data_IF_418051972741
#
_entry.id   IF_418051972741
#
_cell.length_a   1.000
_cell.length_b   1.000
_cell.length_c   1.000
_cell.angle_alpha   90.00
_cell.angle_beta   90.00
_cell.angle_gamma   90.00
#
_symmetry.space_group_name_H-M   'P 1'
#
loop_
_entity.id
_entity.type
_entity.pdbx_description
1 polymer ?
#
# COMPACT_ATOMS: atom_id res chain seq x y z
N UNK A 1 23.88 -0.78 -3.29
CA UNK A 1 22.98 -2.16 -3.37
C UNK A 1 21.37 -1.86 -3.49
N UNK A 2 20.57 -2.65 -4.12
CA UNK A 2 19.21 -2.55 -3.83
C UNK A 2 18.46 -2.39 -2.84
N UNK A 3 17.91 -0.91 -2.72
CA UNK A 3 17.08 -0.94 -1.46
C UNK A 3 15.61 -2.03 -1.33
N UNK A 4 15.55 -2.92 -1.92
CA UNK A 4 14.64 -4.09 -1.68
C UNK A 4 14.90 -4.61 -0.12
N UNK A 5 14.17 -5.37 0.00
CA UNK A 5 14.22 -6.58 1.16
C UNK A 5 14.70 -6.23 2.85
N UNK A 6 14.78 -4.62 2.65
CA UNK A 6 15.40 -4.42 3.98
C UNK A 6 14.51 -4.26 5.15
N UNK A 7 13.06 -4.60 5.09
CA UNK A 7 12.04 -4.93 6.26
C UNK A 7 12.27 -6.50 6.24
N UNK A 8 11.53 -6.84 7.43
CA UNK A 8 11.18 -8.03 7.50
C UNK A 8 10.03 -8.06 8.49
N UNK A 9 9.00 -8.91 8.35
CA UNK A 9 7.81 -8.73 9.07
C UNK A 9 7.54 -9.63 10.40
N UNK A 10 7.38 -9.48 11.52
CA UNK A 10 6.66 -11.05 11.88
C UNK A 10 5.17 -11.40 11.58
N UNK A 11 4.82 -12.78 12.02
CA UNK A 11 3.82 -13.05 11.71
C UNK A 11 2.32 -12.35 12.51
N UNK A 12 2.74 -12.13 13.89
CA UNK A 12 2.03 -10.98 15.04
C UNK A 12 2.15 -9.52 13.98
N UNK A 13 2.77 -8.53 13.48
CA UNK A 13 2.77 -7.64 12.67
C UNK A 13 1.79 -7.84 11.33
N UNK A 14 2.66 -9.19 10.90
CA UNK A 14 1.62 -9.08 9.14
C UNK A 14 0.01 -9.38 9.90
N UNK A 15 -0.60 -10.17 10.50
CA UNK A 15 -1.87 -10.28 11.26
C UNK A 15 -2.40 -8.75 11.50
N UNK A 16 -1.73 -8.24 12.07
CA UNK A 16 -2.07 -6.69 12.37
C UNK A 16 -1.79 -5.66 11.03
N UNK A 17 -1.58 -5.81 10.50
CA UNK A 17 -1.42 -5.21 8.91
C UNK A 17 -2.45 -5.79 8.07
N UNK A 18 -3.36 -7.06 7.54
CA UNK A 18 -4.13 -7.41 7.14
C UNK A 18 -5.45 -7.03 8.08
N UNK A 19 -5.39 -7.11 9.63
CA UNK A 19 -6.51 -6.84 10.03
C UNK A 19 -7.17 -5.00 9.94
N UNK A 20 -5.49 -4.37 9.52
CA UNK A 20 -6.17 -2.64 9.49
C UNK A 20 -6.74 -2.68 8.42
N UNK A 21 -5.96 -3.69 6.96
CA UNK A 21 -6.57 -3.30 5.90
C UNK A 21 -7.76 -4.26 5.26
N UNK A 22 -8.30 -5.00 6.05
CA UNK A 22 -9.98 -5.73 6.28
C UNK A 22 -10.23 -4.75 6.63
N UNK A 23 -10.09 -3.13 7.58
CA UNK A 23 -11.00 -2.80 8.57
C UNK A 23 -11.33 -1.55 7.52
N UNK A 24 -10.06 -1.05 6.56
CA UNK A 24 -10.22 -0.07 5.61
C UNK A 24 -10.73 -0.30 4.40
N UNK A 25 -11.11 -1.40 3.85
CA UNK A 25 -11.67 -1.98 2.32
C UNK A 25 -12.65 -1.32 2.25
N UNK A 26 -13.80 -1.52 2.69
CA UNK A 26 -15.15 -0.86 2.44
C UNK A 26 -15.03 0.32 1.85
N UNK A 27 -14.29 1.70 2.88
CA UNK A 27 -13.91 3.10 2.26
C UNK A 27 -13.14 2.96 1.01
N UNK A 28 -12.27 2.08 1.32
CA UNK A 28 -11.50 2.20 0.06
C UNK A 28 -12.05 2.28 -1.51
N UNK A 29 -12.90 0.73 -1.55
CA UNK A 29 -13.57 0.16 -2.26
C UNK A 29 -15.10 1.17 -2.64
N UNK A 30 -15.37 1.76 -1.69
CA UNK A 30 -16.35 2.78 -2.07
C UNK A 30 -15.86 4.13 -2.96
N UNK A 31 -14.53 4.47 -2.81
CA UNK A 31 -13.87 5.86 -2.98
C UNK A 31 -13.52 5.22 -4.54
N UNK A 32 -12.89 4.18 -4.52
CA UNK A 32 -12.89 3.93 -6.54
C UNK A 32 -13.94 3.83 -6.75
N UNK A 33 -15.14 3.07 -6.60
CA UNK A 33 -16.56 2.92 -7.14
C UNK A 33 -17.10 4.18 -7.50
N UNK A 34 -16.95 5.33 -6.52
CA UNK A 34 -17.20 6.67 -6.62
C UNK A 34 -16.27 8.00 -7.14
N UNK A 35 -15.26 7.07 -7.85
CA UNK A 35 -14.10 7.93 -8.47
C UNK A 35 -13.48 8.88 -7.17
N UNK A 36 -14.09 8.96 -6.03
CA UNK A 36 -13.14 9.89 -5.27
C UNK A 36 -11.73 9.80 -4.65
N UNK A 37 -10.95 8.54 -5.29
CA UNK A 37 -9.68 8.51 -5.45
C UNK A 37 -10.01 7.81 -6.62
N UNK A 38 -8.92 8.61 -7.91
CA UNK A 38 -8.84 8.13 -9.23
C UNK A 38 -7.71 7.01 -9.06
N UNK A 39 -7.48 6.01 -10.26
CA UNK A 39 -6.09 5.37 -10.49
C UNK A 39 -4.80 5.99 -10.19
N UNK A 40 -4.90 6.70 -10.48
CA UNK A 40 -3.21 7.94 -10.94
C UNK A 40 -2.85 8.05 -9.16
N UNK A 41 -3.72 8.60 -8.41
CA UNK A 41 -4.03 8.68 -6.60
C UNK A 41 -3.46 7.69 -6.21
N UNK A 42 -3.98 6.49 -6.26
CA UNK A 42 -3.99 5.32 -6.00
C UNK A 42 -3.02 4.79 -6.28
N UNK A 43 -2.27 4.65 -7.06
CA UNK A 43 -1.15 4.25 -7.84
C UNK A 43 0.07 4.89 -7.30
N UNK A 44 -0.22 6.46 -7.00
CA UNK A 44 1.52 6.75 -6.22
C UNK A 44 1.17 7.19 -4.90
N UNK A 45 0.23 7.16 -4.55
CA UNK A 45 0.14 6.44 -2.90
C UNK A 45 1.05 4.99 -2.47
N UNK A 46 0.56 4.15 -3.93
CA UNK A 46 1.16 2.93 -3.68
C UNK A 46 2.43 2.64 -3.46
N UNK A 47 2.93 3.36 -4.75
CA UNK A 47 4.37 3.63 -4.86
C UNK A 47 5.06 4.13 -3.83
N UNK A 48 4.30 5.34 -3.60
CA UNK A 48 4.96 5.89 -2.37
C UNK A 48 5.76 5.02 -1.05
N UNK A 49 4.48 4.10 -0.65
CA UNK A 49 4.48 3.19 0.58
C UNK A 49 5.54 1.73 0.31
N UNK A 50 5.46 1.61 -0.88
CA UNK A 50 6.24 0.42 -1.59
C UNK A 50 7.95 0.64 -1.52
N UNK A 51 7.77 2.08 -2.32
CA UNK A 51 8.87 2.60 -1.90
C UNK A 51 10.10 2.82 -0.90
N UNK A 52 9.50 3.17 0.12
CA UNK A 52 9.75 2.79 1.73
C UNK A 52 9.67 1.72 2.43
N UNK A 53 9.13 0.81 1.85
CA UNK A 53 8.92 -0.54 2.69
C UNK A 53 9.85 -1.25 1.82
N UNK A 54 10.45 -1.23 0.64
CA UNK A 54 11.17 -2.02 -0.32
C UNK A 54 10.64 -3.19 -1.06
N UNK A 55 9.46 -2.97 -1.39
CA UNK A 55 8.86 -4.19 -2.14
C UNK A 55 8.99 -4.53 -3.50
N UNK A 56 10.12 -5.09 -4.04
CA UNK A 56 11.11 -5.71 -5.43
C UNK A 56 9.29 -5.41 -6.12
N UNK A 57 8.54 -6.75 -5.85
CA UNK A 57 7.20 -6.84 -6.40
C UNK A 57 6.44 -5.84 -6.69
N UNK A 58 5.82 -5.47 -6.15
CA UNK A 58 5.09 -4.35 -5.72
C UNK A 58 5.55 -3.09 -6.60
N UNK A 59 7.27 -3.16 -6.45
CA UNK A 59 7.50 -1.75 -7.16
C UNK A 59 7.70 -1.63 -9.08
N UNK A 60 8.22 -2.81 -9.16
CA UNK A 60 7.62 -3.41 -10.67
C UNK A 60 6.20 -3.51 -11.07
N UNK A 61 5.61 -3.96 -10.20
CA UNK A 61 3.96 -4.20 -10.51
C UNK A 61 3.14 -2.53 -10.69
N UNK A 62 3.60 -1.92 -9.90
CA UNK A 62 2.76 -0.72 -9.50
C UNK A 62 3.44 0.31 -10.25
N UNK A 63 5.14 0.59 -10.80
CA UNK A 63 5.57 1.30 -11.82
C UNK A 63 4.87 0.84 -13.27
N UNK A 64 4.42 -0.24 -13.19
CA UNK A 64 4.21 -0.84 -14.87
C UNK A 64 2.83 0.35 -14.91
N UNK A 65 1.97 -0.23 -13.89
CA UNK A 65 0.40 0.50 -13.92
C UNK A 65 0.62 1.75 -13.95
N UNK A 66 1.42 2.53 -13.31
CA UNK A 66 1.65 3.62 -13.25
C UNK A 66 2.21 4.26 -14.96
N UNK A 67 2.47 3.80 -15.41
CA UNK A 67 3.57 3.76 -17.10
C UNK A 67 1.97 3.82 -18.32
N UNK A 68 1.64 2.56 -17.50
CA UNK A 68 -0.22 2.47 -18.50
C UNK A 68 -0.93 3.30 -18.38
N UNK A 69 -1.07 4.10 -16.91
CA UNK A 69 -1.94 5.25 -16.97
C UNK A 69 -1.61 6.46 -17.68
N UNK A 70 -0.16 7.05 -17.49
CA UNK A 70 0.62 8.06 -18.26
C UNK A 70 -0.14 7.88 -20.17
N UNK A 71 1.11 6.57 -20.00
CA UNK A 71 0.43 6.64 -21.50
C UNK A 71 -1.32 6.43 -22.34
N UNK A 72 -2.07 6.03 -21.14
CA UNK A 72 -3.77 6.29 -21.35
C UNK A 72 -3.99 7.69 -21.37
N UNK A 73 -3.54 8.36 -20.49
CA UNK A 73 -3.94 9.62 -20.66
C UNK A 73 -3.04 10.39 -21.56
N UNK A 74 -1.98 10.37 -22.00
CA UNK A 74 -1.65 11.32 -23.21
C UNK A 74 -2.36 10.85 -24.48
N UNK A 75 -2.59 9.14 -24.60
CA UNK A 75 -3.88 9.32 -25.80
C UNK A 75 -4.94 9.59 -25.86
N UNK A 76 -5.59 9.66 -24.13
CA UNK A 76 -6.51 10.34 -24.61
C UNK A 76 -6.71 11.88 -24.77
N UNK A 77 -5.44 12.18 -24.72
CA UNK A 77 -5.28 14.03 -24.71
C UNK A 77 -4.75 14.21 -26.40
N UNK A 78 -5.90 13.53 -27.34
CA UNK A 78 -5.30 14.16 -29.15
C UNK A 78 -5.33 15.63 -28.53
N UNK A 79 -4.42 16.77 -28.59
CA UNK A 79 -4.69 17.74 -28.76
C UNK A 79 -4.62 18.48 -27.35
N UNK A 80 -4.09 18.79 -26.60
CA UNK A 80 -3.54 20.44 -26.27
C UNK A 80 -2.03 19.84 -25.48
N UNK A 81 -1.03 20.41 -26.02
CA UNK A 81 0.20 20.47 -25.00
C UNK A 81 0.38 21.88 -23.88
N UNK A 82 -0.65 21.38 -23.64
CA UNK A 82 -0.55 22.42 -22.12
C UNK A 82 -0.10 21.10 -21.23
N UNK A 83 1.11 21.42 -20.68
CA UNK A 83 1.65 21.58 -19.03
C UNK A 83 1.38 20.49 -17.97
N UNK A 84 2.36 18.95 -18.18
CA UNK A 84 2.80 18.70 -16.59
C UNK A 84 3.48 19.66 -15.56
N UNK A 85 2.56 20.46 -15.06
CA UNK A 85 2.99 21.33 -13.83
C UNK A 85 2.22 20.54 -12.52
N UNK A 86 2.65 19.37 -11.90
CA UNK A 86 2.17 19.54 -10.75
C UNK A 86 1.87 20.23 -10.31
N UNK A 87 0.54 19.88 -9.90
CA UNK A 87 -0.45 21.01 -9.03
C UNK A 87 0.29 20.65 -7.46
N UNK A 88 1.72 20.98 -7.16
CA UNK A 88 2.48 20.47 -5.85
C UNK A 88 2.39 21.07 -4.88
N UNK A 89 0.96 20.59 -4.44
CA UNK A 89 0.68 21.14 -2.79
C UNK A 89 -0.46 20.05 -2.51
N UNK A 90 -1.53 19.88 -3.08
CA UNK A 90 -2.91 19.03 -3.01
C UNK A 90 -2.50 17.73 -2.71
N UNK A 91 -1.74 17.07 -3.70
CA UNK A 91 -1.17 15.95 -3.75
C UNK A 91 0.19 15.88 -2.95
N UNK A 92 0.96 15.95 -2.33
CA UNK A 92 1.78 16.00 -1.54
C UNK A 92 1.65 15.63 -0.31
N UNK A 93 0.37 16.11 0.73
CA UNK A 93 -0.03 15.98 2.01
C UNK A 93 -0.60 14.22 1.81
N UNK A 94 -1.40 13.71 1.13
CA UNK A 94 -1.78 12.73 1.48
C UNK A 94 0.03 11.46 0.68
N UNK A 95 0.35 11.78 0.00
CA UNK A 95 2.01 11.29 -0.30
C UNK A 95 2.86 11.14 0.71
N UNK A 96 3.26 12.21 1.86
CA UNK A 96 3.87 12.52 2.83
C UNK A 96 3.50 11.80 3.52
N UNK A 97 1.95 11.63 4.12
CA UNK A 97 1.43 10.96 5.44
C UNK A 97 1.54 9.96 5.05
N UNK A 98 1.35 8.81 4.06
CA UNK A 98 1.60 7.45 3.33
C UNK A 98 2.89 7.35 3.44
N UNK A 99 4.31 7.59 3.16
CA UNK A 99 5.45 7.90 3.50
C UNK A 99 5.55 7.53 5.15
N UNK A 100 5.44 8.45 6.01
CA UNK A 100 5.45 8.40 6.90
C UNK A 100 4.58 7.19 8.09
N UNK A 101 3.19 6.64 7.27
CA UNK A 101 2.41 5.77 7.90
C UNK A 101 3.65 4.34 7.90
N UNK A 102 4.60 4.41 6.34
CA UNK A 102 5.19 3.39 6.29
C UNK A 102 6.46 3.53 7.37
N UNK A 103 6.81 4.79 7.45
CA UNK A 103 8.27 4.84 7.93
C UNK A 103 7.89 4.62 9.62
N UNK A 104 6.53 5.03 10.07
CA UNK A 104 6.41 4.66 11.28
C UNK A 104 5.61 3.25 11.52
N UNK A 105 5.71 1.96 11.12
CA UNK A 105 5.76 0.82 10.85
C UNK A 105 4.00 0.63 11.06
N UNK A 106 2.84 1.35 10.35
CA UNK A 106 2.10 1.46 10.15
C UNK A 106 0.99 2.30 11.46
N UNK A 107 1.56 3.20 12.09
CA UNK A 107 1.21 4.26 13.18
C UNK A 107 1.22 5.26 12.36
N UNK A 108 0.48 6.40 13.39
CA UNK A 108 0.64 7.90 12.63
C UNK A 108 0.10 8.85 14.05
N UNK A 109 0.24 9.64 14.22
CA UNK A 109 -0.37 10.51 15.17
C UNK A 109 -1.78 11.16 14.81
N UNK A 110 -2.04 11.80 15.89
CA UNK A 110 -3.41 12.16 15.88
C UNK A 110 -3.41 13.74 15.04
N UNK A 111 -2.46 14.32 15.36
CA UNK A 111 -1.85 15.58 15.00
C UNK A 111 -1.99 15.16 13.04
N UNK A 112 -1.41 14.75 12.83
CA UNK A 112 -0.90 14.55 10.77
C UNK A 112 -1.76 13.65 10.11
N UNK A 113 -2.98 13.04 11.28
CA UNK A 113 -4.42 12.44 11.00
C UNK A 113 -5.83 13.45 10.69
N UNK A 114 -5.67 14.66 11.78
CA UNK A 114 -6.14 15.73 12.08
C UNK A 114 -5.93 16.58 10.49
N UNK A 115 -4.86 16.65 10.17
CA UNK A 115 -4.19 17.71 9.20
C UNK A 115 -4.64 16.78 7.75
N UNK A 116 -4.50 15.38 7.40
CA UNK A 116 -5.03 14.77 6.90
C UNK A 116 -6.78 15.34 6.35
N UNK A 117 -7.80 15.06 7.46
CA UNK A 117 -8.65 15.16 7.33
C UNK A 117 -9.56 16.78 7.43
N UNK A 118 -8.68 17.49 7.79
CA UNK A 118 -8.79 19.03 7.36
C UNK A 118 -8.39 19.23 5.89
N UNK A 119 -7.45 18.85 5.21
CA UNK A 119 -7.38 18.83 3.76
C UNK A 119 -8.18 18.22 2.89
N UNK A 120 -8.68 16.85 3.19
CA UNK A 120 -9.29 16.02 2.22
C UNK A 120 -10.77 15.67 2.53
N UNK A 121 -11.32 15.96 4.00
CA UNK A 121 -12.31 15.71 4.93
C UNK A 121 -12.65 14.24 4.94
N UNK A 122 -13.37 13.88 6.32
CA UNK A 122 -13.32 12.48 7.05
C UNK A 122 -13.23 11.41 5.81
N UNK A 123 -14.01 10.94 4.60
CA UNK A 123 -14.39 10.38 3.55
C UNK A 123 -13.61 9.92 2.82
N UNK A 124 -12.71 10.94 2.16
CA UNK A 124 -11.33 10.48 1.62
C UNK A 124 -10.58 10.68 1.77
N UNK A 125 -10.16 11.41 3.40
CA UNK A 125 -9.29 10.63 4.62
C UNK A 125 -8.83 9.10 4.65
N UNK A 126 -10.40 8.71 4.83
CA UNK A 126 -10.55 7.19 5.60
C UNK A 126 -10.12 6.40 4.09
N UNK A 127 -10.57 6.88 2.90
CA UNK A 127 -10.26 5.92 1.38
C UNK A 127 -8.37 5.94 1.27
N UNK A 128 -7.89 7.04 1.90
CA UNK A 128 -6.58 7.19 1.79
C UNK A 128 -5.82 6.59 2.68
N UNK A 129 -6.39 6.17 3.66
CA UNK A 129 -5.66 5.48 4.94
C UNK A 129 -6.35 3.66 4.37
N UNK A 130 -7.27 3.31 3.53
CA UNK A 130 -7.46 2.15 2.98
C UNK A 130 -6.77 1.75 1.76
N UNK A 131 -5.96 2.63 1.12
CA UNK A 131 -4.86 2.49 0.20
C UNK A 131 -3.83 2.16 0.83
N UNK A 132 -3.50 2.93 1.47
CA UNK A 132 -2.15 2.94 2.46
C UNK A 132 -2.03 1.64 3.15
N UNK A 133 -3.72 1.06 3.65
CA UNK A 133 -3.25 -0.03 4.95
C UNK A 133 -3.19 -1.52 3.46
N UNK A 134 -3.99 -1.21 2.25
CA UNK A 134 -3.72 -2.52 1.14
C UNK A 134 -2.37 -2.35 0.91
N UNK A 135 -1.99 -1.56 0.60
CA UNK A 135 -0.39 -1.83 0.13
C UNK A 135 0.43 -1.98 1.42
N UNK A 136 0.16 -1.65 2.35
CA UNK A 136 0.74 -2.49 3.55
C UNK A 136 0.98 -3.56 3.52
N UNK A 137 -0.07 -4.40 3.53
CA UNK A 137 -0.40 -5.48 3.57
C UNK A 137 0.03 -6.42 2.11
N UNK A 138 -0.10 -5.69 0.95
CA UNK A 138 0.43 -6.09 -0.46
C UNK A 138 2.29 -6.38 -0.69
N UNK A 139 2.59 -5.25 0.67
CA UNK A 139 4.51 -4.92 0.42
C UNK A 139 4.86 -6.00 1.62
N UNK A 140 4.09 -5.99 2.69
CA UNK A 140 4.30 -6.80 3.92
C UNK A 140 4.74 -8.47 3.25
N UNK A 141 3.04 -8.92 2.02
CA UNK A 141 3.22 -10.50 2.07
C UNK A 141 4.53 -10.37 0.56
N UNK A 142 4.69 -9.04 -0.22
CA UNK A 142 5.18 -9.70 -1.53
C UNK A 142 7.10 -9.41 -1.32
N UNK A 143 7.40 -9.31 0.17
CA UNK A 143 8.34 -9.00 0.79
C UNK A 143 8.75 -10.84 1.04
N UNK A 144 8.09 -11.14 1.78
CA UNK A 144 7.79 -12.53 2.51
C UNK A 144 7.74 -13.37 0.75
N UNK A 145 7.15 -13.48 0.20
CA UNK A 145 7.05 -14.27 -1.35
C UNK A 145 8.09 -14.01 -2.47
N UNK A 146 8.80 -13.12 -2.35
CA UNK A 146 10.10 -12.23 -3.00
C UNK A 146 11.38 -13.10 -2.08
N UNK A 147 11.21 -12.85 -1.27
CA UNK A 147 12.45 -13.72 -0.23
C UNK A 147 12.28 -14.98 -0.58
N UNK A 148 11.45 -15.87 -0.26
CA UNK A 148 11.12 -17.28 -0.90
C UNK A 148 11.69 -17.31 -1.80
N UNK A 149 10.69 -16.64 -3.11
CA UNK A 149 11.36 -17.29 -4.68
C UNK A 149 12.95 -17.18 -4.99
N UNK A 150 13.66 -15.83 -4.22
CA UNK A 150 14.98 -15.50 -3.99
C UNK A 150 15.81 -16.87 -3.33
N UNK A 151 15.60 -17.39 -2.28
CA UNK A 151 15.99 -18.13 -2.12
C UNK A 151 15.77 -19.35 -2.88
N UNK A 152 14.62 -19.82 -3.32
CA UNK A 152 14.78 -21.10 -4.29
C UNK A 152 15.23 -20.49 -5.66
N UNK A 153 16.38 -19.34 -5.67
CA UNK A 153 17.05 -19.08 -6.57
C UNK A 153 18.46 -19.33 -6.07
N UNK A 154 18.47 -19.71 -5.16
CA UNK A 154 20.32 -19.50 -4.58
C UNK A 154 20.99 -18.06 -4.09
N UNK A 155 19.79 -17.28 -3.92
CA UNK A 155 20.05 -15.44 -3.95
C UNK A 155 19.36 -15.29 -2.36
N UNK A 156 19.37 -15.74 -1.23
CA UNK A 156 18.78 -15.31 0.03
C UNK A 156 18.84 -14.20 0.30
N UNK A 157 17.80 -13.74 1.26
CA UNK A 157 17.50 -12.35 1.80
C UNK A 157 18.28 -12.74 3.09
N UNK A 158 19.38 -11.54 3.53
CA UNK A 158 20.10 -12.31 4.66
C UNK A 158 19.48 -11.86 6.20
N UNK A 159 18.15 -11.05 5.86
CA UNK A 159 17.78 -10.73 6.61
C UNK A 159 16.50 -11.46 7.51
N UNK A 160 16.21 -12.61 6.57
CA UNK A 160 14.84 -13.34 6.80
C UNK A 160 15.80 -15.16 6.60
N UNK A 161 14.74 -16.10 7.27
CA UNK A 161 14.78 -17.59 6.96
C UNK A 161 13.63 -18.58 6.29
N UNK A 162 14.07 -19.17 5.60
CA UNK A 162 13.03 -20.02 4.86
C UNK A 162 11.59 -19.74 6.06
N UNK A 163 11.69 -20.43 7.01
CA UNK A 163 11.05 -20.53 7.70
C UNK A 163 9.97 -19.23 7.72
N UNK A 164 10.38 -18.11 7.84
CA UNK A 164 9.90 -16.92 8.43
C UNK A 164 9.06 -17.03 6.80
N UNK A 165 10.04 -16.49 6.15
CA UNK A 165 9.35 -16.48 4.67
C UNK A 165 8.49 -17.18 3.86
N UNK A 166 8.23 -18.81 3.87
CA UNK A 166 7.42 -19.34 4.24
C UNK A 166 5.95 -19.40 4.42
N UNK A 167 6.10 -19.31 6.18
CA UNK A 167 5.01 -18.78 7.19
C UNK A 167 4.07 -17.55 6.70
N UNK A 168 5.05 -16.75 6.39
CA UNK A 168 4.52 -15.32 6.12
C UNK A 168 3.66 -15.49 4.69
N UNK A 169 4.25 -16.25 3.59
CA UNK A 169 3.44 -16.27 2.31
C UNK A 169 2.63 -16.81 2.33
N UNK A 170 2.06 -18.35 3.33
CA UNK A 170 1.13 -18.96 3.44
C UNK A 170 0.50 -18.84 4.69
N UNK A 171 0.67 -17.69 5.31
CA UNK A 171 -0.47 -17.33 6.11
C UNK A 171 -1.36 -16.53 6.14
N UNK A 172 -1.46 -15.93 5.05
CA UNK A 172 -2.47 -15.16 4.13
C UNK A 172 -3.62 -15.87 4.26
N UNK A 173 -3.64 -17.33 3.70
CA UNK A 173 -4.68 -17.57 3.61
C UNK A 173 -5.66 -18.18 4.70
N UNK A 174 -4.77 -18.22 6.09
CA UNK A 174 -5.17 -17.91 7.44
C UNK A 174 -5.99 -16.75 8.02
N UNK A 175 -5.41 -15.88 7.73
CA UNK A 175 -5.36 -14.52 8.52
C UNK A 175 -5.95 -14.08 7.62
N UNK A 176 -6.00 -13.70 6.54
CA UNK A 176 -7.37 -12.99 5.68
C UNK A 176 -8.76 -13.29 6.09
N UNK A 177 -9.50 -14.65 5.86
CA UNK A 177 -10.88 -15.24 6.52
C UNK A 177 -10.78 -14.67 7.83
N UNK A 178 -9.98 -15.30 8.73
CA UNK A 178 -9.62 -14.91 10.17
C UNK A 178 -10.01 -13.52 11.02
N UNK A 179 -9.14 -12.37 10.10
CA UNK A 179 -9.42 -11.05 10.11
C UNK A 179 -10.69 -10.53 9.67
N UNK A 180 -11.65 -11.00 8.48
CA UNK A 180 -12.64 -10.63 8.12
C UNK A 180 -13.36 -10.98 8.63
N UNK A 181 -13.97 -12.40 9.79
CA UNK A 181 -14.88 -13.31 10.49
C UNK A 181 -14.96 -12.46 11.73
N UNK A 182 -13.63 -11.73 12.25
CA UNK A 182 -13.50 -11.08 13.66
C UNK A 182 -14.00 -9.55 13.65
N UNK A 183 -13.52 -8.79 12.17
CA UNK A 183 -14.79 -7.56 12.33
C UNK A 183 -16.22 -8.04 11.83
N UNK A 184 -16.67 -9.25 11.41
CA UNK A 184 -18.00 -8.74 11.61
C UNK A 184 -18.31 -9.43 12.85
N UNK A 185 -17.77 -10.25 13.63
CA UNK A 185 -18.56 -10.61 15.19
C UNK A 185 -18.19 -9.44 15.63
N UNK A 186 -17.36 -8.39 15.72
CA UNK A 186 -17.61 -6.87 16.25
C UNK A 186 -18.72 -6.64 15.61
N UNK A 187 -19.63 -6.64 14.92
CA UNK A 187 -20.44 -5.50 14.16
C UNK A 187 -19.38 -4.34 12.91
N UNK A 188 -18.29 -4.58 13.16
CA UNK A 188 -17.55 -3.55 12.54
C UNK A 188 -17.51 -3.39 10.77
N UNK A 189 -18.08 -4.62 9.97
CA UNK A 189 -17.88 -4.84 8.74
C UNK A 189 -19.18 -6.02 8.21
#
# INVERSE_FOLDING_TARGET
>A
MSNFYKKNYSLKEFYHIIDKAVFSKKDFDKAMKTKLIDEEFKTRIMLAVTEINGCEICNNYHTKEARELAIKKENTQIFNSEVFTMSSSKKELAIEFAENYALENGNYSEEKWNELIDYYGEEKSNAILGAIRLIMMGNAHGIAAGALIRRMKFKPVKNSTFLNELALTLSVIVFVPTAIIKRKVLGII
#
